data_IF_589932152425
#
_entry.id   IF_589932152425
#
_cell.length_a   1.000
_cell.length_b   1.000
_cell.length_c   1.000
_cell.angle_alpha   90.00
_cell.angle_beta   90.00
_cell.angle_gamma   90.00
#
_symmetry.space_group_name_H-M   'P 1'
#
loop_
_entity.id
_entity.type
_entity.pdbx_description
1 polymer ?
#
# COMPACT_ATOMS: atom_id res chain seq x y z
N UNK A 1 0.15 30.41 4.61
CA UNK A 1 1.58 29.88 4.93
C UNK A 1 0.75 28.05 4.98
N UNK A 2 1.66 27.46 4.46
CA UNK A 2 1.18 25.62 4.73
C UNK A 2 1.31 25.82 5.80
N UNK A 3 0.49 25.09 7.21
CA UNK A 3 0.98 24.88 8.60
C UNK A 3 1.53 23.50 8.41
N UNK A 4 2.51 22.92 8.75
CA UNK A 4 2.83 21.35 8.98
C UNK A 4 2.44 21.23 10.33
N UNK A 5 1.06 19.99 10.63
CA UNK A 5 0.94 20.69 12.24
C UNK A 5 1.63 19.25 13.21
N UNK A 6 2.77 18.99 12.43
CA UNK A 6 4.36 18.40 13.35
C UNK A 6 5.62 18.89 12.92
N UNK A 7 5.81 19.53 13.77
CA UNK A 7 7.42 20.19 13.93
C UNK A 7 8.53 19.46 14.23
N UNK A 8 8.32 18.09 14.47
CA UNK A 8 9.14 17.57 14.68
C UNK A 8 9.54 16.35 13.45
N UNK A 9 8.36 15.80 12.96
CA UNK A 9 8.23 15.90 11.60
C UNK A 9 8.62 16.54 10.69
N UNK A 10 8.26 17.70 10.83
CA UNK A 10 9.20 18.61 9.61
C UNK A 10 10.56 18.70 9.72
N UNK A 11 10.98 18.73 10.59
CA UNK A 11 12.46 19.01 11.53
C UNK A 11 12.90 18.00 10.41
N UNK A 12 12.66 16.28 10.66
CA UNK A 12 13.46 14.79 9.86
C UNK A 12 13.33 15.08 8.64
N UNK A 13 12.30 16.09 7.93
CA UNK A 13 12.10 16.11 6.66
C UNK A 13 13.53 16.88 6.03
N UNK A 14 12.93 18.11 6.87
CA UNK A 14 14.31 18.96 6.28
C UNK A 14 15.88 18.39 6.45
N UNK A 15 16.30 18.27 7.48
CA UNK A 15 17.28 17.16 7.73
C UNK A 15 17.77 16.51 6.62
N UNK A 16 16.63 15.64 6.15
CA UNK A 16 16.82 14.50 5.26
C UNK A 16 17.02 15.20 4.20
N UNK A 17 16.52 16.34 3.50
CA UNK A 17 17.08 17.21 2.45
C UNK A 17 17.80 17.70 2.29
N UNK A 18 18.13 18.60 3.56
CA UNK A 18 19.91 18.80 3.25
C UNK A 18 20.90 18.17 3.61
N UNK A 19 20.82 16.76 3.82
CA UNK A 19 21.45 16.04 4.04
C UNK A 19 21.80 15.02 2.44
N UNK A 20 20.79 14.69 1.99
CA UNK A 20 20.86 14.23 0.75
C UNK A 20 20.63 15.25 -0.75
N UNK A 21 21.00 16.87 -0.09
CA UNK A 21 20.94 17.84 -0.87
C UNK A 21 20.23 17.96 -1.86
N UNK A 22 19.08 17.51 -1.55
CA UNK A 22 17.52 17.38 -2.57
C UNK A 22 17.24 18.73 -2.31
N UNK A 23 15.45 18.86 -2.87
CA UNK A 23 14.61 19.93 -2.63
C UNK A 23 13.55 18.80 -1.17
N UNK A 24 13.31 19.75 -0.66
CA UNK A 24 12.11 19.38 0.38
C UNK A 24 10.98 18.50 -0.32
N UNK A 25 10.38 19.46 -0.94
CA UNK A 25 9.70 18.51 -2.24
C UNK A 25 10.45 17.24 -2.75
N UNK A 26 10.64 17.02 -2.87
CA UNK A 26 11.71 15.37 -3.73
C UNK A 26 11.60 14.34 -2.36
N UNK A 27 11.83 14.95 -1.43
CA UNK A 27 11.61 14.40 -0.25
C UNK A 27 10.17 13.78 0.07
N UNK A 28 9.21 14.55 0.21
CA UNK A 28 7.65 14.72 0.17
C UNK A 28 7.72 13.76 -0.75
N UNK A 29 7.98 13.63 -1.90
CA UNK A 29 7.34 13.16 -2.95
C UNK A 29 7.75 11.77 -2.66
N UNK A 30 9.12 11.41 -2.27
CA UNK A 30 9.28 10.06 -2.15
C UNK A 30 8.83 9.45 -1.18
N UNK A 31 7.89 10.08 -0.09
CA UNK A 31 7.81 9.21 0.79
C UNK A 31 6.22 8.89 0.06
N UNK A 32 5.50 10.39 0.05
CA UNK A 32 4.26 9.17 -0.32
C UNK A 32 4.42 8.59 -1.62
N UNK A 33 5.85 8.43 -2.59
CA UNK A 33 5.38 7.40 -2.98
C UNK A 33 5.92 6.18 -2.70
N UNK A 34 6.54 6.22 -1.82
CA UNK A 34 6.48 4.86 -0.62
C UNK A 34 5.18 4.31 -0.23
N UNK A 35 4.16 5.23 0.37
CA UNK A 35 3.09 5.18 1.02
C UNK A 35 2.16 4.93 0.22
N UNK A 36 2.08 5.24 -1.31
CA UNK A 36 1.84 5.23 -2.10
C UNK A 36 1.55 3.19 -2.48
N UNK A 37 3.15 2.92 -2.79
CA UNK A 37 3.33 1.64 -3.23
C UNK A 37 3.02 0.46 -2.25
N UNK A 38 3.05 0.87 -0.61
CA UNK A 38 2.41 -0.07 0.60
C UNK A 38 1.06 -0.33 0.13
N UNK A 39 0.20 0.86 0.04
CA UNK A 39 -1.17 0.49 -0.02
C UNK A 39 -1.54 0.10 -1.07
N UNK A 40 -0.48 -0.10 -2.50
CA UNK A 40 -1.00 -0.71 -3.82
C UNK A 40 -0.83 -2.04 -3.78
N UNK A 41 0.81 -2.23 -3.07
CA UNK A 41 0.80 -3.67 -2.64
C UNK A 41 -0.13 -4.71 -1.58
N UNK A 42 -0.88 -3.87 -1.02
CA UNK A 42 -2.38 -4.52 -0.37
C UNK A 42 -3.59 -4.39 -0.87
N UNK A 43 -3.64 -4.07 -2.71
CA UNK A 43 -4.46 -4.92 -3.21
C UNK A 43 -4.02 -6.36 -3.91
N UNK A 44 -4.89 -7.11 -3.30
CA UNK A 44 -4.85 -8.57 -3.72
C UNK A 44 -5.94 -8.27 -4.79
N UNK A 45 -5.35 -8.66 -5.94
CA UNK A 45 -5.53 -8.32 -7.20
C UNK A 45 -7.03 -9.28 -7.19
N UNK A 46 -7.94 -8.34 -7.90
CA UNK A 46 -9.46 -8.73 -8.07
C UNK A 46 -9.46 -9.63 -9.16
N UNK A 47 -8.66 -9.69 -9.56
CA UNK A 47 -8.15 -11.46 -10.80
C UNK A 47 -7.86 -12.87 -9.83
N UNK A 48 -6.62 -12.42 -8.56
CA UNK A 48 -6.53 -13.82 -7.61
C UNK A 48 -8.08 -13.84 -6.66
N UNK A 49 -8.79 -12.62 -6.11
CA UNK A 49 -9.79 -12.84 -5.48
C UNK A 49 -10.75 -13.42 -6.05
N UNK A 50 -10.97 -13.63 -7.80
CA UNK A 50 -11.63 -14.27 -8.48
C UNK A 50 -11.41 -15.90 -8.65
N UNK A 51 -10.20 -16.19 -8.64
CA UNK A 51 -9.84 -17.28 -8.58
C UNK A 51 -9.76 -17.78 -7.41
N UNK A 52 -9.40 -17.57 -5.97
CA UNK A 52 -9.89 -18.33 -4.73
C UNK A 52 -11.37 -18.50 -5.02
N UNK A 53 -12.29 -17.42 -5.37
CA UNK A 53 -13.78 -17.83 -5.25
C UNK A 53 -14.05 -19.02 -6.11
N UNK A 54 -13.37 -19.35 -7.61
CA UNK A 54 -13.31 -20.37 -8.35
C UNK A 54 -13.24 -21.70 -7.74
N UNK A 55 -12.15 -21.90 -6.83
CA UNK A 55 -11.26 -22.28 -6.15
C UNK A 55 -12.75 -22.99 -5.09
N UNK A 56 -12.92 -22.28 -4.02
CA UNK A 56 -13.90 -22.73 -3.01
C UNK A 56 -14.99 -23.22 -3.45
N UNK A 57 -15.60 -22.89 -5.08
CA UNK A 57 -16.89 -22.90 -5.21
C UNK A 57 -16.64 -24.83 -5.94
N UNK A 58 -15.68 -24.62 -6.72
CA UNK A 58 -15.11 -26.23 -7.19
C UNK A 58 -15.18 -27.07 -5.86
N UNK A 59 -14.72 -27.08 -4.87
CA UNK A 59 -14.27 -27.91 -3.44
C UNK A 59 -15.93 -28.01 -3.15
N UNK A 60 -16.67 -26.81 -3.13
CA UNK A 60 -18.01 -27.34 -2.43
C UNK A 60 -18.81 -28.07 -3.11
N UNK A 61 -18.74 -27.94 -4.73
CA UNK A 61 -19.78 -28.62 -5.18
C UNK A 61 -18.85 -30.78 -5.52
N UNK A 62 -17.71 -30.52 -4.96
CA UNK A 62 -17.49 -31.89 -5.07
C UNK A 62 -17.42 -32.81 -3.60
N UNK A 63 -17.51 -31.27 -2.86
CA UNK A 63 -18.25 -32.11 -1.09
C UNK A 63 -19.92 -32.49 -1.32
N UNK A 64 -20.71 -31.39 -1.68
CA UNK A 64 -21.93 -31.74 -1.99
C UNK A 64 -22.49 -33.00 -2.61
N UNK A 65 -21.34 -33.67 -3.32
CA UNK A 65 -21.57 -35.11 -4.38
C UNK A 65 -20.98 -36.23 -3.64
N UNK A 66 -20.30 -36.13 -2.26
CA UNK A 66 -19.61 -37.09 -1.49
C UNK A 66 -21.11 -37.06 -0.59
N UNK A 67 -21.71 -36.13 -0.17
CA UNK A 67 -22.86 -35.80 0.68
C UNK A 67 -23.90 -36.47 0.10
N UNK A 68 -24.17 -36.64 -0.99
CA UNK A 68 -25.41 -37.16 -1.95
C UNK A 68 -25.01 -38.80 -1.79
#
# INVERSE_FOLDING_TARGET
MVYFPDEELWKKIVDEAEKRKVSVYEVLKDAFECYMKEKDGSKVSLEEVIKELQELRRRVEELERKVK
#
